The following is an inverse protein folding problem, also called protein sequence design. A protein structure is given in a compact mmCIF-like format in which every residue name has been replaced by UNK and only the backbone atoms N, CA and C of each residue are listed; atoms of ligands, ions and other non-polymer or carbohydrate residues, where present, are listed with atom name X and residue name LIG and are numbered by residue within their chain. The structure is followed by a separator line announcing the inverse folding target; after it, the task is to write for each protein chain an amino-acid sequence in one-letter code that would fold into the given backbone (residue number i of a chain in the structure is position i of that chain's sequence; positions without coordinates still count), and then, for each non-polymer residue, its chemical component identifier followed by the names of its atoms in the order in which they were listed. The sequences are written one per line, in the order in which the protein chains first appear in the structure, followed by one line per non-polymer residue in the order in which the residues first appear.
data_IF_304481049608
#
_entry.id   IF_304481049608
#
_cell.length_a   1.000
_cell.length_b   1.000
_cell.length_c   1.000
_cell.angle_alpha   90.00
_cell.angle_beta   90.00
_cell.angle_gamma   90.00
#
_symmetry.space_group_name_H-M   'P 1'
#
loop_
_entity.id
_entity.type
_entity.pdbx_description
1 polymer ?
#
# COMPACT_ATOMS: atom_id res chain seq x y z
N UNK A 1 14.20 12.21 6.61
CA UNK A 1 12.61 11.91 6.97
C UNK A 1 12.54 10.91 8.22
N UNK A 2 11.71 11.27 9.07
CA UNK A 2 12.01 10.09 10.83
C UNK A 2 10.10 9.69 10.41
N UNK A 3 10.00 8.23 10.22
CA UNK A 3 8.59 7.88 10.68
C UNK A 3 8.53 7.76 12.09
N UNK A 4 7.24 7.49 12.80
CA UNK A 4 7.17 6.65 13.90
C UNK A 4 7.12 5.18 13.66
N UNK A 5 7.42 4.65 14.56
CA UNK A 5 6.95 3.15 14.40
C UNK A 5 5.80 2.50 14.04
N UNK A 6 4.79 3.54 14.11
CA UNK A 6 3.28 2.58 13.83
C UNK A 6 3.32 3.38 12.04
N UNK A 7 3.50 4.55 11.71
CA UNK A 7 3.65 4.82 10.72
C UNK A 7 4.40 4.05 9.71
N UNK A 8 5.92 3.75 9.98
CA UNK A 8 6.55 2.84 8.81
C UNK A 8 5.85 1.50 8.92
N UNK A 9 4.90 1.09 9.94
CA UNK A 9 4.30 -0.84 10.00
C UNK A 9 3.59 -0.37 8.62
N UNK A 10 2.43 0.62 8.75
CA UNK A 10 1.48 0.92 8.24
C UNK A 10 2.18 1.10 6.60
N UNK A 11 3.09 1.76 6.34
CA UNK A 11 4.28 1.81 5.14
C UNK A 11 4.28 0.83 4.57
N UNK A 12 5.14 -0.34 5.22
CA UNK A 12 5.63 -1.42 4.63
C UNK A 12 4.39 -2.28 5.10
N UNK A 13 3.25 -2.22 5.57
CA UNK A 13 1.96 -3.08 5.36
C UNK A 13 1.37 -2.92 3.53
N UNK A 14 1.26 -1.54 3.85
CA UNK A 14 0.37 -1.07 2.66
C UNK A 14 1.28 -1.30 1.27
N UNK A 15 2.42 -1.31 1.30
CA UNK A 15 3.42 -1.72 -0.34
C UNK A 15 3.26 -3.58 -0.49
N UNK A 16 3.20 -3.92 1.17
CA UNK A 16 3.29 -5.15 0.80
C UNK A 16 2.06 -5.94 0.19
N UNK A 17 0.85 -5.25 0.39
CA UNK A 17 -0.38 -5.36 0.02
C UNK A 17 -0.64 -4.92 -1.20
N UNK A 18 0.23 -3.83 -1.99
CA UNK A 18 0.26 -3.52 -3.47
C UNK A 18 0.72 -4.48 -3.99
N UNK A 19 1.91 -5.01 -3.65
CA UNK A 19 2.84 -6.16 -3.81
C UNK A 19 1.84 -7.04 -4.58
N UNK A 20 1.23 -8.20 -3.26
CA UNK A 20 1.00 -8.93 -3.23
C UNK A 20 -0.77 -8.86 -4.04
N UNK A 21 -1.04 -8.07 -4.45
CA UNK A 21 -2.50 -7.32 -5.29
C UNK A 21 -1.77 -7.48 -6.70
N UNK A 22 -0.56 -6.96 -7.08
CA UNK A 22 -0.17 -7.13 -8.19
C UNK A 22 0.63 -8.57 -8.85
N UNK A 23 1.25 -9.12 -8.00
CA UNK A 23 1.06 -10.63 -8.35
C UNK A 23 0.15 -11.58 -8.18
N UNK A 24 -0.90 -11.08 -7.66
CA UNK A 24 -2.04 -11.94 -7.48
C UNK A 24 -1.88 -13.03 -6.84
N UNK A 25 -1.17 -12.89 -5.93
CA UNK A 25 -1.39 -13.81 -4.44
C UNK A 25 -2.51 -13.95 -3.71
N UNK A 26 -3.46 -12.82 -3.78
CA UNK A 26 -4.77 -13.03 -3.40
C UNK A 26 -5.93 -14.72 -4.19
N UNK A 27 -5.36 -14.70 -5.22
CA UNK A 27 -6.75 -15.61 -6.08
C UNK A 27 -6.89 -16.86 -5.28
N UNK A 28 -5.76 -17.88 -4.40
CA UNK A 28 -5.94 -18.65 -3.93
C UNK A 28 -6.95 -18.75 -2.82
N UNK A 29 -7.03 -17.50 -1.88
CA UNK A 29 -8.27 -17.36 -1.43
C UNK A 29 -9.60 -17.49 -1.64
N UNK A 30 -9.80 -17.35 -2.59
CA UNK A 30 -12.01 -17.56 -2.74
C UNK A 30 -11.21 -17.08 -4.61
N UNK A 31 -12.59 -17.49 -5.11
CA UNK A 31 -12.96 -16.57 -6.60
C UNK A 31 -13.02 -14.96 -6.85
N UNK A 32 -13.44 -14.82 -5.47
CA UNK A 32 -13.76 -13.20 -5.59
C UNK A 32 -12.55 -12.36 -5.47
N UNK A 33 -11.16 -13.35 -4.85
CA UNK A 33 -9.60 -12.36 -5.30
C UNK A 33 -9.53 -12.55 -5.99
N UNK A 34 -9.31 -13.20 -7.49
CA UNK A 34 -8.96 -13.50 -8.78
C UNK A 34 -9.41 -12.64 -9.65
N UNK A 35 -8.78 -11.37 -9.38
CA UNK A 35 -9.68 -10.17 -9.97
C UNK A 35 -8.49 -10.04 -11.27
N UNK A 36 -8.80 -9.10 -12.32
CA UNK A 36 -8.05 -9.20 -13.65
C UNK A 36 -7.34 -8.37 -13.39
N UNK A 37 -5.83 -8.12 -14.23
CA UNK A 37 -4.81 -7.13 -13.82
C UNK A 37 -5.51 -5.37 -13.72
N UNK A 38 -6.58 -4.82 -14.43
CA UNK A 38 -6.47 -3.55 -14.46
C UNK A 38 -7.26 -3.34 -12.67
N UNK A 39 -8.07 -4.23 -12.37
CA UNK A 39 -8.56 -4.43 -11.17
C UNK A 39 -7.49 -4.03 -9.95
N UNK A 40 -6.71 -4.75 -10.31
CA UNK A 40 -5.68 -4.84 -8.87
C UNK A 40 -4.74 -3.95 -8.90
N UNK A 41 -4.34 -3.74 -10.56
CA UNK A 41 -3.64 -2.30 -10.43
C UNK A 41 -3.97 -1.04 -9.40
N UNK A 42 -5.77 -1.12 -9.59
CA UNK A 42 -6.33 0.08 -9.86
C UNK A 42 -6.14 -0.40 -7.95
N UNK A 43 -6.44 -1.33 -7.16
CA UNK A 43 -6.30 -1.10 -5.75
C UNK A 43 -5.20 -1.46 -4.82
N UNK A 44 -4.27 -1.73 -6.00
CA UNK A 44 -2.88 -1.46 -5.60
C UNK A 44 -2.07 -0.08 -5.32
N UNK A 45 -2.60 1.10 -6.23
CA UNK A 45 -2.06 2.13 -6.28
C UNK A 45 -2.97 2.92 -5.38
N UNK A 46 -4.31 2.44 -5.01
CA UNK A 46 -4.87 3.02 -3.46
C UNK A 46 -4.05 2.91 -2.64
N UNK A 47 -3.18 1.68 -2.32
CA UNK A 47 -2.75 1.01 -1.74
C UNK A 47 -1.49 2.29 -1.64
N UNK A 48 -0.77 2.21 -2.62
CA UNK A 48 0.35 3.20 -2.51
C UNK A 48 0.27 4.69 -2.00
N UNK A 49 -0.90 5.30 -2.61
CA UNK A 49 -1.50 6.79 -2.82
C UNK A 49 -1.35 6.42 -0.97
N UNK A 50 -2.23 5.53 -0.09
CA UNK A 50 -2.03 5.53 1.17
C UNK A 50 -0.75 5.89 1.68
N UNK A 51 0.05 5.05 1.40
CA UNK A 51 1.58 5.32 2.05
C UNK A 51 2.37 6.32 1.36
N UNK A 52 2.05 6.81 0.12
CA UNK A 52 2.75 8.47 -0.17
C UNK A 52 2.21 9.16 1.26
N UNK A 53 0.87 9.33 1.36
CA UNK A 53 -0.24 10.18 2.11
C UNK A 53 0.74 10.55 3.78
N UNK A 54 1.35 8.73 4.37
CA UNK A 54 2.01 8.94 5.45
C UNK A 54 3.42 9.45 5.14
N UNK A 55 4.28 9.31 4.42
CA UNK A 55 5.13 9.55 4.07
C UNK A 55 5.58 11.83 4.05
N UNK A 56 4.45 11.72 3.60
CA UNK A 56 4.05 13.10 3.12
C UNK A 56 3.94 13.96 4.40
N UNK A 57 3.45 13.50 5.32
CA UNK A 57 2.99 14.00 6.50
C UNK A 57 3.96 13.84 7.60
N UNK A 58 5.08 12.83 7.58
CA UNK A 58 6.39 12.70 8.19
C UNK A 58 7.29 13.95 7.36
N UNK A 59 7.27 13.81 6.15
CA UNK A 59 7.88 15.42 5.70
C UNK A 59 7.82 16.36 5.82
N UNK A 60 6.12 16.68 6.28
CA UNK A 60 6.12 18.30 6.71
C UNK A 60 5.98 18.56 7.99
N UNK A 61 6.04 17.64 8.93
CA UNK A 61 6.34 17.40 10.09
C UNK A 61 7.75 18.18 10.50
N UNK A 62 8.70 17.43 9.38
CA UNK A 62 9.65 17.76 9.61
C UNK A 62 9.90 19.57 9.01
N UNK A 63 9.43 20.02 8.11
CA UNK A 63 9.01 21.26 7.67
C UNK A 63 9.49 22.58 9.22
N UNK A 64 8.95 21.97 9.76
CA UNK A 64 8.45 23.28 10.71
C UNK A 64 9.24 22.93 11.73
#
# INVERSE_FOLDING_TARGET
MILTPLERKEVLYACHIARCLLENKFKDKGPEFDLPYAKRKEEAEKMLDYALAIVDRAKNRELI
#
